data_IF_312451502492
#
_entry.id   IF_312451502492
#
_cell.length_a   1.000
_cell.length_b   1.000
_cell.length_c   1.000
_cell.angle_alpha   90.00
_cell.angle_beta   90.00
_cell.angle_gamma   90.00
#
_symmetry.space_group_name_H-M   'P 1'
#
loop_
_entity.id
_entity.type
_entity.pdbx_description
1 polymer ?
#
# COMPACT_ATOMS: atom_id res chain seq x y z
N UNK A 1 -6.64 1.61 -20.96
CA UNK A 1 -5.56 0.93 -20.15
C UNK A 1 -5.29 1.06 -19.10
N UNK A 2 -6.12 2.07 -18.60
CA UNK A 2 -5.77 3.07 -17.24
C UNK A 2 -6.04 1.97 -16.10
N UNK A 3 -7.14 1.04 -15.81
CA UNK A 3 -7.65 0.30 -14.85
C UNK A 3 -6.86 -0.45 -14.32
N UNK A 4 -5.92 -1.39 -15.47
CA UNK A 4 -4.67 -2.34 -14.81
C UNK A 4 -3.52 -1.57 -13.98
N UNK A 5 -3.62 -0.32 -14.23
CA UNK A 5 -2.21 0.59 -13.55
C UNK A 5 -2.74 1.32 -12.35
N UNK A 6 -4.61 1.62 -12.03
CA UNK A 6 -4.25 1.94 -10.89
C UNK A 6 -4.92 0.58 -9.60
N UNK A 7 -5.05 -0.56 -10.50
CA UNK A 7 -5.14 -1.61 -9.56
C UNK A 7 -4.00 -2.40 -9.56
N UNK A 8 -2.92 -2.09 -9.58
CA UNK A 8 -1.21 -2.15 -9.30
C UNK A 8 -0.60 -1.28 -7.80
N UNK A 9 -1.50 -0.29 -7.73
CA UNK A 9 -0.58 0.62 -7.02
C UNK A 9 -0.83 -0.14 -5.69
N UNK A 10 -2.27 -0.59 -5.29
CA UNK A 10 -2.42 -1.12 -3.80
C UNK A 10 -1.54 -2.12 -3.60
N UNK A 11 -1.95 -3.37 -4.76
CA UNK A 11 -0.61 -4.71 -4.66
C UNK A 11 0.76 -4.38 -4.56
N UNK A 12 1.08 -3.57 -5.18
CA UNK A 12 2.43 -2.89 -5.10
C UNK A 12 3.16 -3.04 -3.79
N UNK A 13 2.25 -1.32 -2.94
CA UNK A 13 2.63 -0.83 -1.75
C UNK A 13 2.32 -2.35 -0.47
N UNK A 14 1.43 -3.21 -0.68
CA UNK A 14 0.85 -3.86 0.54
C UNK A 14 2.44 -4.62 0.51
N UNK A 15 3.16 -5.42 -0.04
CA UNK A 15 4.28 -5.92 0.28
C UNK A 15 5.30 -5.30 0.55
N UNK A 16 5.42 -3.84 0.10
CA UNK A 16 6.56 -2.83 0.14
C UNK A 16 6.25 -2.71 1.99
N UNK A 17 5.21 -2.75 2.37
CA UNK A 17 4.91 -2.31 3.39
C UNK A 17 5.53 -3.39 4.68
N UNK A 18 5.01 -4.66 4.05
CA UNK A 18 4.98 -5.74 4.55
C UNK A 18 6.88 -5.89 4.42
N UNK A 19 7.36 -5.71 3.76
CA UNK A 19 8.74 -6.55 3.58
C UNK A 19 9.83 -4.95 4.23
N UNK A 20 9.14 -3.95 4.56
CA UNK A 20 9.89 -2.92 5.80
C UNK A 20 9.92 -3.36 6.98
N UNK A 21 8.54 -3.60 7.21
CA UNK A 21 8.16 -4.41 8.85
C UNK A 21 8.80 -5.60 8.86
N UNK A 22 9.53 -6.56 7.83
CA UNK A 22 9.90 -7.53 8.07
C UNK A 22 11.45 -7.68 8.46
N UNK A 23 11.23 -8.60 9.92
CA UNK A 23 12.68 -8.68 10.50
C UNK A 23 13.65 -9.42 10.26
N UNK A 24 13.29 -10.21 9.43
CA UNK A 24 13.67 -11.48 8.72
C UNK A 24 14.42 -11.23 7.35
N UNK A 25 14.08 -10.01 7.46
CA UNK A 25 14.36 -9.38 5.26
C UNK A 25 15.15 -8.15 5.62
N UNK A 26 15.06 -7.49 6.76
CA UNK A 26 15.53 -5.88 6.82
C UNK A 26 16.98 -6.24 7.84
N UNK A 27 16.59 -7.16 8.65
CA UNK A 27 18.04 -7.51 9.58
C UNK A 27 17.91 -6.24 10.59
N UNK A 28 19.40 -5.54 10.41
CA UNK A 28 19.64 -4.46 11.04
C UNK A 28 19.09 -3.09 10.82
N UNK A 29 18.51 -3.15 9.44
CA UNK A 29 17.86 -1.96 9.03
C UNK A 29 16.28 -2.07 9.22
N UNK A 30 15.41 -2.79 9.81
CA UNK A 30 14.06 -2.95 9.96
C UNK A 30 13.58 -1.41 10.38
N UNK A 31 12.51 -1.36 10.03
CA UNK A 31 12.18 -0.09 10.24
C UNK A 31 11.77 0.22 11.99
N UNK A 32 11.87 0.86 12.74
CA UNK A 32 12.09 1.36 14.06
C UNK A 32 10.13 1.57 13.86
N UNK A 33 9.53 0.59 15.03
CA UNK A 33 7.92 0.55 15.40
C UNK A 33 7.02 1.75 14.95
N UNK A 34 7.57 3.11 15.12
CA UNK A 34 7.11 4.21 14.63
C UNK A 34 6.75 4.46 13.14
N UNK A 35 7.91 4.67 12.50
CA UNK A 35 8.05 3.94 10.88
C UNK A 35 7.00 2.90 10.38
N UNK A 36 6.81 1.79 11.06
CA UNK A 36 5.94 0.66 10.71
C UNK A 36 4.59 1.50 10.70
N UNK A 37 4.47 1.97 11.80
CA UNK A 37 3.11 2.50 11.68
C UNK A 37 2.36 3.20 11.37
N UNK A 38 3.45 5.06 11.14
CA UNK A 38 3.66 6.17 9.94
C UNK A 38 3.30 5.58 8.48
N UNK A 39 3.83 4.27 8.09
CA UNK A 39 4.26 3.58 6.37
C UNK A 39 2.91 2.97 6.67
N UNK A 40 2.17 1.71 7.34
CA UNK A 40 1.08 1.57 7.55
C UNK A 40 -0.17 2.12 7.57
N UNK A 41 -0.20 3.48 8.20
CA UNK A 41 -1.43 4.55 7.98
C UNK A 41 -1.45 5.13 6.47
N UNK A 42 -0.30 5.52 5.88
CA UNK A 42 -0.05 6.17 4.52
C UNK A 42 -0.31 4.72 3.67
N UNK A 43 -0.11 3.20 3.89
CA UNK A 43 -0.83 2.21 2.64
C UNK A 43 -2.32 2.37 3.51
N UNK A 44 -3.01 2.86 4.47
CA UNK A 44 -4.53 1.95 4.66
C UNK A 44 -5.19 3.67 3.93
N UNK A 45 -4.53 4.63 3.87
CA UNK A 45 -5.09 5.32 3.26
C UNK A 45 -4.80 5.61 1.64
N UNK A 46 -3.68 5.27 1.17
CA UNK A 46 -3.58 5.27 -0.59
C UNK A 46 -4.47 3.59 -1.07
N UNK A 47 -4.57 2.19 -0.01
CA UNK A 47 -5.03 1.90 -0.82
C UNK A 47 -7.11 2.23 -1.05
N UNK A 48 -7.14 2.67 0.30
CA UNK A 48 -8.84 3.18 0.81
C UNK A 48 -8.85 4.18 -0.49
N UNK A 49 -8.00 4.90 -0.51
CA UNK A 49 -8.39 6.18 -1.76
C UNK A 49 -8.37 4.93 -2.78
N UNK A 50 -7.44 4.15 -3.45
CA UNK A 50 -7.45 3.71 -4.80
C UNK A 50 -9.08 3.03 -4.78
N UNK A 51 -9.39 2.23 -3.82
CA UNK A 51 -10.47 1.10 -3.69
C UNK A 51 -11.96 2.29 -4.37
N UNK A 52 -11.75 3.15 -3.72
CA UNK A 52 -12.75 4.39 -4.19
C UNK A 52 -12.97 4.53 -5.35
N UNK A 53 -11.87 4.66 -5.79
CA UNK A 53 -10.99 5.14 -7.19
C UNK A 53 -11.75 4.08 -8.06
N UNK A 54 -11.24 2.44 -7.26
CA UNK A 54 -12.10 1.54 -8.57
C UNK A 54 -13.00 1.46 -8.37
N UNK A 55 -13.89 1.09 -7.49
CA UNK A 55 -15.38 1.78 -7.28
C UNK A 55 -15.97 2.80 -8.20
N UNK A 56 -15.83 3.95 -8.05
CA UNK A 56 -15.86 5.10 -9.04
C UNK A 56 -16.05 4.56 -10.45
N UNK A 57 -14.62 4.16 -10.86
CA UNK A 57 -14.48 3.80 -12.08
C UNK A 57 -14.97 2.46 -12.76
N UNK A 58 -15.66 1.37 -12.04
CA UNK A 58 -17.18 0.55 -11.65
C UNK A 58 -17.81 0.67 -11.92
N UNK A 59 -18.00 1.25 -11.24
CA UNK A 59 -19.74 2.46 -11.25
C UNK A 59 -20.32 2.82 -12.09
N UNK A 60 -19.28 3.77 -12.79
CA UNK A 60 -19.70 4.60 -14.02
C UNK A 60 -19.77 5.59 -13.83
N UNK A 61 -19.34 6.20 -12.73
CA UNK A 61 -19.45 8.08 -12.26
C UNK A 61 -18.24 8.98 -12.80
#
# INVERSE_FOLDING_TARGET
>A
SQVVLSLQLPFAIVPLVMFTADKRKMGVFVAPRWQTISASAASILIIGLNIKLVVDFFSGA
#
